data_IF_868096488390
#
_entry.id   IF_868096488390
#
_cell.length_a   1.000
_cell.length_b   1.000
_cell.length_c   1.000
_cell.angle_alpha   90.00
_cell.angle_beta   90.00
_cell.angle_gamma   90.00
#
_symmetry.space_group_name_H-M   'P 1'
#
loop_
_entity.id
_entity.type
_entity.pdbx_description
1 polymer ?
#
# COMPACT_ATOMS: atom_id res chain seq x y z
N UNK A 1 15.88 4.89 9.25
CA UNK A 1 15.24 5.35 8.26
C UNK A 1 14.21 6.18 8.73
N UNK A 2 13.67 7.23 7.72
CA UNK A 2 12.50 8.51 8.76
C UNK A 2 11.43 7.51 7.12
N UNK A 3 10.13 7.57 8.60
CA UNK A 3 9.17 6.74 7.70
C UNK A 3 8.71 7.66 6.48
N UNK A 4 9.15 9.45 6.69
CA UNK A 4 8.24 10.06 5.18
C UNK A 4 9.39 9.23 3.86
N UNK A 5 10.18 8.35 3.75
CA UNK A 5 10.64 7.95 2.78
C UNK A 5 9.61 7.01 2.05
N UNK A 6 8.48 7.33 2.14
CA UNK A 6 7.99 6.15 1.53
C UNK A 6 7.70 6.86 0.40
N UNK A 7 7.47 7.96 0.54
CA UNK A 7 7.20 9.03 -0.63
C UNK A 7 7.81 8.40 -2.13
N UNK A 8 7.37 7.85 -2.94
CA UNK A 8 8.11 8.14 -4.39
C UNK A 8 7.51 7.16 -4.91
N UNK A 9 7.70 6.76 -6.37
CA UNK A 9 7.46 6.16 -7.39
C UNK A 9 8.01 4.39 -7.21
N UNK A 10 7.25 3.52 -7.67
CA UNK A 10 7.87 2.30 -7.35
C UNK A 10 7.40 1.41 -8.32
N UNK A 11 7.94 0.06 -8.97
CA UNK A 11 8.17 -0.79 -10.31
C UNK A 11 8.04 -2.04 -9.59
N UNK A 12 7.01 -2.89 -10.08
CA UNK A 12 7.44 -4.54 -9.82
C UNK A 12 7.81 -5.17 -11.35
N UNK A 13 8.22 -4.47 -11.65
CA UNK A 13 8.77 -5.07 -13.66
C UNK A 13 9.53 -6.39 -13.23
N UNK A 14 10.24 -6.53 -12.88
CA UNK A 14 11.00 -7.81 -12.65
C UNK A 14 10.39 -8.85 -12.01
N UNK A 15 9.71 -8.64 -10.65
CA UNK A 15 8.50 -9.93 -10.48
C UNK A 15 7.65 -9.60 -11.72
N UNK A 16 7.11 -9.18 -12.04
CA UNK A 16 6.03 -9.18 -13.19
C UNK A 16 7.08 -10.05 -14.34
N UNK A 17 8.00 -9.49 -14.73
CA UNK A 17 8.78 -10.44 -15.93
C UNK A 17 9.09 -11.87 -15.60
N UNK A 18 9.69 -12.38 -14.18
CA UNK A 18 9.68 -13.43 -14.06
C UNK A 18 8.98 -13.89 -13.70
N UNK A 19 7.66 -13.61 -13.21
CA UNK A 19 6.44 -14.49 -12.60
C UNK A 19 5.08 -13.87 -13.66
N UNK A 20 4.82 -13.65 -14.84
CA UNK A 20 4.16 -12.73 -15.63
C UNK A 20 2.55 -13.20 -15.22
N UNK A 21 2.00 -14.97 -14.98
CA UNK A 21 1.08 -15.17 -14.86
C UNK A 21 0.67 -14.91 -13.84
N UNK A 22 1.39 -14.61 -12.60
CA UNK A 22 0.79 -14.48 -11.25
C UNK A 22 1.20 -13.31 -10.85
N UNK A 23 1.91 -12.00 -11.36
CA UNK A 23 2.02 -10.69 -11.59
C UNK A 23 1.71 -9.96 -12.50
N UNK A 24 1.18 -9.20 -12.08
CA UNK A 24 0.73 -7.84 -13.38
C UNK A 24 1.28 -7.03 -13.32
N UNK A 25 2.13 -5.82 -14.41
CA UNK A 25 3.29 -5.10 -13.99
C UNK A 25 2.41 -3.61 -13.65
N UNK A 26 2.55 -3.19 -12.45
CA UNK A 26 1.97 -2.42 -11.92
C UNK A 26 2.93 -1.11 -11.64
N UNK A 27 2.87 -0.17 -11.83
CA UNK A 27 3.22 1.29 -11.27
C UNK A 27 2.88 1.36 -9.91
N UNK A 28 2.76 2.14 -8.96
CA UNK A 28 2.96 2.46 -7.32
C UNK A 28 3.57 3.99 -7.37
N UNK A 29 2.84 5.03 -6.58
CA UNK A 29 3.20 6.18 -6.59
C UNK A 29 3.06 6.23 -5.36
N UNK A 30 3.19 6.95 -4.07
CA UNK A 30 3.18 7.47 -2.94
C UNK A 30 3.14 8.74 -2.89
N UNK A 31 2.83 9.27 -2.58
CA UNK A 31 2.54 11.25 -2.64
C UNK A 31 2.39 11.88 -1.73
N UNK A 32 3.03 12.60 -1.30
CA UNK A 32 2.59 13.60 0.16
C UNK A 32 1.92 14.51 -0.46
N UNK A 33 1.12 15.14 0.65
CA UNK A 33 0.28 16.14 -0.24
C UNK A 33 -0.55 16.82 0.56
N UNK A 34 -0.43 18.34 0.14
CA UNK A 34 -1.20 18.98 1.66
C UNK A 34 -0.23 19.44 2.25
N UNK A 35 -0.64 19.84 3.30
CA UNK A 35 0.39 19.91 5.01
C UNK A 35 -0.06 19.36 5.76
N UNK A 36 0.59 18.76 6.42
CA UNK A 36 0.99 18.21 7.49
C UNK A 36 1.30 16.25 6.74
N UNK A 37 0.81 15.42 7.75
CA UNK A 37 1.25 14.28 7.21
C UNK A 37 0.40 13.57 6.18
N UNK A 38 -0.51 13.79 5.29
CA UNK A 38 -1.45 13.18 4.29
C UNK A 38 -0.75 12.56 3.27
N UNK A 39 -0.75 11.30 3.10
CA UNK A 39 -0.40 10.67 2.01
C UNK A 39 -1.38 9.86 1.19
N UNK A 40 -1.02 10.04 -0.26
CA UNK A 40 -1.79 9.17 -1.50
C UNK A 40 -1.25 8.06 -1.85
N UNK A 41 -1.67 7.14 -2.09
CA UNK A 41 -1.13 5.95 -2.68
C UNK A 41 -1.71 5.45 -4.20
N UNK A 42 -1.19 5.88 -5.22
CA UNK A 42 -1.86 5.29 -6.85
C UNK A 42 -1.37 4.12 -7.18
N UNK A 43 -2.28 3.38 -7.99
CA UNK A 43 -1.81 2.06 -8.38
C UNK A 43 -2.24 1.68 -9.94
N UNK A 44 -1.55 1.86 -10.76
CA UNK A 44 -1.63 2.08 -12.47
C UNK A 44 -1.33 0.92 -13.01
N UNK A 45 -1.56 0.44 -14.19
CA UNK A 45 -1.23 -0.42 -14.94
C UNK A 45 -0.30 0.41 -15.92
N UNK A 46 0.83 -0.40 -15.64
CA UNK A 46 2.38 -0.16 -16.41
C UNK A 46 2.09 0.39 -17.81
N UNK A 47 1.47 -0.28 -18.71
CA UNK A 47 0.96 -0.29 -19.80
C UNK A 47 0.14 0.98 -19.91
N UNK A 48 -0.49 1.47 -19.00
CA UNK A 48 -1.39 2.91 -19.21
C UNK A 48 -1.25 3.94 -18.80
N UNK A 49 0.56 3.90 -18.17
CA UNK A 49 0.90 4.98 -17.29
C UNK A 49 2.26 5.78 -18.11
N UNK A 50 1.28 6.92 -17.73
CA UNK A 50 1.99 8.41 -18.82
C UNK A 50 1.93 9.37 -18.02
N UNK A 51 2.75 10.06 -17.42
CA UNK A 51 2.88 11.43 -16.69
C UNK A 51 2.65 12.49 -17.56
N UNK A 52 3.06 12.48 -18.76
CA UNK A 52 2.05 13.40 -19.70
C UNK A 52 0.49 13.32 -19.96
N UNK A 53 0.06 12.26 -19.78
CA UNK A 53 -1.74 11.99 -20.52
C UNK A 53 -2.58 11.84 -19.28
N UNK A 54 -2.08 12.48 -18.03
CA UNK A 54 -2.74 12.32 -16.70
C UNK A 54 -3.29 11.12 -16.23
N UNK A 55 -2.59 10.14 -16.14
CA UNK A 55 -2.88 9.01 -16.41
C UNK A 55 -3.87 8.53 -15.00
N UNK A 56 -4.83 7.81 -15.26
CA UNK A 56 -5.84 7.36 -14.28
C UNK A 56 -5.93 5.94 -13.23
N UNK A 57 -5.33 6.24 -12.00
CA UNK A 57 -5.05 5.13 -11.16
C UNK A 57 -6.31 4.19 -11.12
N UNK A 58 -6.19 1.99 -11.01
CA UNK A 58 -7.10 1.59 -11.17
C UNK A 58 -7.62 1.54 -9.67
N UNK A 59 -6.56 1.82 -8.42
CA UNK A 59 -6.65 2.33 -7.12
C UNK A 59 -6.08 3.24 -6.65
N UNK A 60 -6.88 3.85 -5.89
CA UNK A 60 -6.53 5.27 -5.05
C UNK A 60 -6.42 4.80 -3.41
N UNK A 61 -5.93 5.37 -2.28
CA UNK A 61 -6.14 5.26 -1.14
C UNK A 61 -5.37 6.65 -0.40
N UNK A 62 -5.68 6.91 0.65
CA UNK A 62 -5.91 8.13 1.57
C UNK A 62 -4.84 8.10 2.55
N UNK A 63 -4.49 8.30 3.21
CA UNK A 63 -3.90 8.28 4.39
C UNK A 63 -3.28 9.21 5.35
N UNK A 64 -3.27 9.23 6.70
CA UNK A 64 -2.60 9.86 7.49
C UNK A 64 -1.51 9.02 8.64
N UNK A 65 -0.43 10.13 9.11
CA UNK A 65 0.35 9.21 10.25
C UNK A 65 0.99 9.82 11.44
N UNK A 66 1.02 9.17 12.38
CA UNK A 66 1.14 9.97 13.53
C UNK A 66 2.80 9.05 13.96
N UNK A 67 3.52 9.62 14.24
CA UNK A 67 5.17 8.75 14.78
C UNK A 67 4.55 8.90 16.50
N UNK A 68 4.93 7.80 16.77
CA UNK A 68 4.32 7.41 18.29
C UNK A 68 5.85 7.52 18.81
N UNK A 69 7.29 6.44 18.63
CA UNK A 69 8.39 6.64 18.50
C UNK A 69 9.31 6.50 17.39
N UNK A 70 10.52 6.62 17.60
CA UNK A 70 11.49 6.30 16.80
C UNK A 70 11.35 4.93 16.06
N UNK A 71 10.30 3.85 16.47
CA UNK A 71 10.16 2.80 15.47
C UNK A 71 8.78 2.45 15.43
N UNK A 72 7.49 3.18 16.09
CA UNK A 72 6.61 2.73 15.87
C UNK A 72 5.71 4.11 15.21
N UNK A 73 5.16 3.83 14.25
CA UNK A 73 3.86 4.97 13.57
C UNK A 73 2.23 4.05 13.78
N UNK A 74 1.70 5.21 13.94
CA UNK A 74 0.35 4.36 13.56
C UNK A 74 -0.25 5.04 12.13
N UNK A 75 -0.49 4.45 11.20
CA UNK A 75 -0.93 4.63 9.90
C UNK A 75 -2.26 4.69 9.60
N UNK A 76 -3.50 5.63 9.50
CA UNK A 76 -4.87 5.96 9.24
C UNK A 76 -4.87 5.65 7.66
N UNK A 77 -5.94 4.83 7.79
CA UNK A 77 -6.63 4.96 6.21
C UNK A 77 -7.68 5.47 6.25
N UNK A 78 -8.15 6.27 5.19
CA UNK A 78 -9.80 7.12 4.78
C UNK A 78 -10.06 6.73 3.41
N UNK A 79 -11.20 6.43 3.38
CA UNK A 79 -11.73 7.11 2.10
C UNK A 79 -11.32 8.58 1.22
N UNK A 80 -12.17 8.62 -0.02
CA UNK A 80 -12.11 9.40 -0.44
C UNK A 80 -13.10 11.02 -0.12
N UNK A 81 -13.37 10.84 1.11
CA UNK A 81 -14.10 11.73 1.64
C UNK A 81 -13.57 11.97 2.83
N UNK A 82 -12.67 11.55 3.48
CA UNK A 82 -11.77 11.52 4.50
C UNK A 82 -12.51 11.21 5.45
N UNK A 83 -13.28 9.91 5.19
CA UNK A 83 -13.82 9.35 6.53
C UNK A 83 -12.61 8.16 6.85
N UNK A 84 -12.72 7.71 8.48
CA UNK A 84 -11.56 6.92 8.67
C UNK A 84 -12.30 5.60 8.27
N UNK A 85 -11.33 4.54 7.86
CA UNK A 85 -11.68 3.05 7.22
C UNK A 85 -11.28 2.33 8.18
N UNK A 86 -9.79 2.31 8.15
CA UNK A 86 -8.69 1.57 9.36
C UNK A 86 -7.42 2.15 10.06
N UNK A 87 -6.60 1.25 10.96
CA UNK A 87 -5.92 1.77 11.49
C UNK A 87 -4.46 0.85 11.37
N UNK A 88 -3.50 0.82 10.93
CA UNK A 88 -2.54 0.25 11.24
C UNK A 88 -1.33 0.69 12.26
N UNK A 89 -0.51 -0.11 13.11
CA UNK A 89 0.20 -0.33 13.24
C UNK A 89 1.69 -0.47 12.63
N UNK A 90 2.70 0.42 12.19
CA UNK A 90 3.71 -0.01 11.72
C UNK A 90 5.04 0.03 11.81
N UNK A 91 5.63 -1.02 12.53
CA UNK A 91 7.04 -0.73 12.93
C UNK A 91 7.85 -0.99 12.32
N UNK A 92 9.32 -0.45 13.40
CA UNK A 92 10.73 -0.97 11.86
C UNK A 92 11.27 -1.73 13.02
N UNK A 93 11.96 -2.66 11.93
CA UNK A 93 12.44 -3.78 12.70
C UNK A 93 13.99 -3.86 12.50
N UNK A 94 14.44 -2.60 11.99
CA UNK A 94 15.82 -2.43 12.20
C UNK A 94 16.22 -2.82 10.40
N UNK A 95 15.26 -2.85 9.23
CA UNK A 95 15.68 -3.01 7.88
C UNK A 95 14.35 -2.55 7.15
N UNK A 96 13.08 -3.17 7.62
CA UNK A 96 11.75 -2.70 6.72
C UNK A 96 11.32 -2.01 8.41
N UNK A 97 10.21 -1.04 7.70
CA UNK A 97 8.89 -0.83 8.04
C UNK A 97 7.98 -1.50 7.76
N UNK A 98 7.03 -2.40 8.83
CA UNK A 98 6.44 -3.53 8.31
C UNK A 98 4.87 -3.48 9.25
N UNK A 99 3.76 -3.27 8.80
CA UNK A 99 2.42 -3.42 9.14
C UNK A 99 2.50 -4.60 10.37
N UNK A 100 1.72 -4.65 11.42
CA UNK A 100 1.74 -5.61 11.93
C UNK A 100 0.31 -5.90 12.40
N UNK A 101 -0.11 -7.22 12.41
CA UNK A 101 -1.01 -7.76 12.02
C UNK A 101 -2.46 -7.41 12.65
N UNK A 102 -3.26 -7.08 11.79
CA UNK A 102 -4.96 -6.41 11.94
C UNK A 102 -5.62 -7.28 11.73
N UNK A 103 -6.92 -7.13 12.46
CA UNK A 103 -7.98 -8.18 11.74
C UNK A 103 -8.96 -7.70 12.21
N UNK A 104 -9.11 -6.19 12.62
CA UNK A 104 -10.64 -5.57 12.50
C UNK A 104 -10.83 -4.56 11.39
N UNK A 105 -9.87 -4.72 10.33
CA UNK A 105 -10.41 -3.89 9.39
C UNK A 105 -11.65 -4.24 8.75
N UNK A 106 -12.86 -3.38 9.22
CA UNK A 106 -14.02 -4.36 8.47
C UNK A 106 -14.36 -3.06 7.48
N UNK A 107 -14.39 -3.67 5.94
CA UNK A 107 -15.39 -2.09 5.69
C UNK A 107 -16.00 -1.99 4.77
N UNK A 108 -17.76 -2.50 4.58
CA UNK A 108 -18.96 -2.42 4.16
C UNK A 108 -18.88 -3.84 4.08
N UNK A 109 -18.82 -4.47 4.87
CA UNK A 109 -18.79 -6.15 5.42
C UNK A 109 -17.80 -6.83 5.43
N UNK A 110 -16.65 -6.33 4.61
CA UNK A 110 -16.07 -7.05 3.93
C UNK A 110 -14.67 -6.74 4.77
N UNK A 111 -13.96 -8.06 5.46
CA UNK A 111 -12.84 -7.95 6.44
C UNK A 111 -11.90 -7.66 5.20
N UNK A 112 -11.11 -6.53 5.79
CA UNK A 112 -9.63 -6.13 4.74
C UNK A 112 -8.24 -6.80 5.32
N UNK A 113 -7.63 -8.07 4.34
CA UNK A 113 -6.13 -7.88 5.44
C UNK A 113 -5.23 -7.18 4.33
N UNK A 114 -4.29 -6.59 5.02
CA UNK A 114 -3.11 -5.96 4.33
C UNK A 114 -1.62 -6.21 4.99
N UNK A 115 -1.01 -6.45 4.17
CA UNK A 115 0.39 -6.43 4.48
C UNK A 115 0.77 -5.71 3.71
N UNK A 116 1.80 -5.02 4.20
CA UNK A 116 2.14 -3.99 3.76
C UNK A 116 4.43 -4.10 4.63
N UNK A 117 5.40 -4.07 4.00
CA UNK A 117 6.94 -3.74 4.16
C UNK A 117 7.80 -2.58 3.35
N UNK A 118 8.31 -2.11 3.35
CA UNK A 118 8.90 -1.34 2.82
C UNK A 118 10.10 -0.64 3.65
N UNK A 119 10.98 -0.16 2.76
CA UNK A 119 12.82 0.46 3.67
C UNK A 119 12.76 1.88 1.96
N UNK A 120 14.13 2.01 2.23
CA UNK A 120 14.25 3.18 1.26
C UNK A 120 14.67 2.75 -0.53
N UNK A 121 14.48 1.58 -0.47
CA UNK A 121 14.29 0.65 -1.47
C UNK A 121 13.56 0.10 -2.24
N UNK A 122 12.60 -0.91 -1.50
CA UNK A 122 12.09 -1.83 -1.64
C UNK A 122 10.57 -1.31 -1.41
N UNK A 123 9.48 -2.19 -1.88
CA UNK A 123 8.14 -2.52 -0.94
C UNK A 123 7.56 -3.68 -1.45
N UNK A 124 7.31 -4.39 -0.53
CA UNK A 124 6.12 -5.13 -0.82
C UNK A 124 5.06 -5.22 0.05
N UNK A 125 3.79 -5.78 -0.64
CA UNK A 125 2.39 -5.29 -0.20
C UNK A 125 1.63 -6.69 -1.18
N UNK A 126 0.71 -6.79 -0.16
CA UNK A 126 -0.78 -7.59 -0.89
C UNK A 126 -1.63 -6.84 -0.04
N UNK A 127 -3.19 -6.79 -0.40
CA UNK A 127 -4.05 -6.59 -0.03
C UNK A 127 -5.28 -7.88 -0.39
N UNK A 128 -5.92 -8.31 0.56
CA UNK A 128 -7.31 -9.23 -0.03
C UNK A 128 -8.69 -9.10 1.14
N UNK A 129 -9.52 -9.40 0.41
CA UNK A 129 -10.67 -8.60 1.20
C UNK A 129 -11.58 -10.27 1.44
N UNK A 130 -12.19 -10.71 2.41
CA UNK A 130 -12.82 -11.49 2.77
C UNK A 130 -14.32 -11.28 3.04
N UNK A 131 -15.34 -12.00 2.83
CA UNK A 131 -16.81 -11.53 3.30
C UNK A 131 -16.50 -12.80 4.23
N UNK A 132 -17.96 -12.32 4.88
CA UNK A 132 -18.55 -13.13 6.74
C UNK A 132 -18.29 -14.94 6.56
N UNK A 133 -18.77 -15.01 5.74
CA UNK A 133 -18.24 -16.34 5.59
C UNK A 133 -16.99 -16.57 5.51
N UNK A 134 -15.70 -16.26 5.10
CA UNK A 134 -14.14 -16.33 5.25
C UNK A 134 -13.76 -16.53 3.32
N UNK A 135 -14.87 -16.39 3.00
CA UNK A 135 -14.24 -16.29 1.55
C UNK A 135 -13.80 -14.89 0.59
N UNK A 136 -12.64 -15.72 -0.07
CA UNK A 136 -11.82 -14.18 -0.80
C UNK A 136 -12.66 -13.78 -2.13
N UNK A 137 -12.95 -12.71 -1.74
CA UNK A 137 -13.84 -11.48 -2.45
C UNK A 137 -13.17 -11.02 -4.04
N UNK A 138 -12.28 -10.43 -3.33
CA UNK A 138 -11.16 -10.04 -4.31
C UNK A 138 -9.44 -9.55 -3.52
N UNK A 139 -8.55 -9.18 -4.38
CA UNK A 139 -7.36 -9.43 -3.98
C UNK A 139 -6.57 -10.58 -3.96
N UNK A 140 -5.70 -10.62 -3.52
CA UNK A 140 -4.74 -11.82 -3.58
C UNK A 140 -4.46 -12.51 -2.09
N UNK A 141 -4.46 -13.87 -1.54
CA UNK A 141 -4.28 -14.66 -0.50
C UNK A 141 -3.02 -15.13 -0.09
N UNK A 142 -2.44 -15.17 -1.46
CA UNK A 142 -1.07 -15.50 -1.13
C UNK A 142 0.14 -14.58 -1.95
N UNK A 143 1.22 -14.82 -1.60
CA UNK A 143 2.09 -13.81 -2.08
C UNK A 143 2.28 -12.53 -2.29
N UNK A 144 3.50 -11.64 -2.19
CA UNK A 144 3.59 -10.26 -2.00
C UNK A 144 3.86 -9.73 -3.15
N UNK A 145 3.33 -8.63 -3.22
CA UNK A 145 4.00 -7.82 -4.93
C UNK A 145 5.25 -7.27 -4.57
N UNK A 146 6.38 -7.54 -5.31
CA UNK A 146 8.03 -7.03 -4.86
C UNK A 146 7.82 -5.73 -5.39
N UNK A 147 8.42 -4.47 -5.42
CA UNK A 147 8.51 -3.27 -5.98
C UNK A 147 9.59 -2.62 -5.85
N UNK A 148 10.13 -2.34 -6.95
CA UNK A 148 11.36 -1.58 -6.80
C UNK A 148 11.33 0.17 -6.89
N UNK A 149 11.82 0.94 -5.75
CA UNK A 149 12.05 1.89 -5.66
C UNK A 149 12.62 3.35 -7.13
N UNK A 150 11.66 3.78 -7.78
CA UNK A 150 12.30 4.42 -9.08
C UNK A 150 13.21 5.45 -8.83
#
# INVERSE_FOLDING_TARGET
>A
MKFIELTGQYSNRQQAFTYPSDYAMIRLVWTNFGMGNRLKSQSFYEVEYSEEENPKPYRESFHTFKQVNDTEVLFYTFDGGWNELCVHTICWDGEFWAYQPCDTCVVNGIKIISEIKFSDKKYYGRDAGYDSDGNLVWGKETGMFEFDKL
#
